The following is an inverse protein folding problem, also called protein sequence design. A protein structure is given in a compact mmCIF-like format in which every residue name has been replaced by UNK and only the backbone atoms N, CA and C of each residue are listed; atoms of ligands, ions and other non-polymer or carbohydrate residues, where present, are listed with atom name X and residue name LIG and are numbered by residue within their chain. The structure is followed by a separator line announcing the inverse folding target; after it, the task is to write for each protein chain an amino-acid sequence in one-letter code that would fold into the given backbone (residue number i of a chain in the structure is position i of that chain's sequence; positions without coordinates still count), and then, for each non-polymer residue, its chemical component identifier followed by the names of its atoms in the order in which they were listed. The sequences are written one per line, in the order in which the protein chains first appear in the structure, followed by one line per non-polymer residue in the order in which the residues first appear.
data_IF_065957755975
#
_entry.id   IF_065957755975
#
_cell.length_a   1.000
_cell.length_b   1.000
_cell.length_c   1.000
_cell.angle_alpha   90.00
_cell.angle_beta   90.00
_cell.angle_gamma   90.00
#
_symmetry.space_group_name_H-M   'P 1'
#
loop_
_entity.id
_entity.type
_entity.pdbx_description
1 polymer ?
#
# COMPACT_ATOMS: atom_id res chain seq x y z
N UNK A 1 -3.94 -15.11 -0.39
CA UNK A 1 -2.76 -15.76 0.47
C UNK A 1 -2.33 -14.08 1.28
N UNK A 2 -2.52 -14.06 2.60
CA UNK A 2 -2.87 -13.23 3.81
C UNK A 2 -1.48 -12.23 3.85
N UNK A 3 -1.16 -11.55 3.66
CA UNK A 3 0.54 -11.19 4.00
C UNK A 3 -0.09 -9.90 5.35
N UNK A 4 0.60 -9.86 5.95
CA UNK A 4 0.87 -9.24 7.95
C UNK A 4 1.89 -8.48 7.46
N UNK A 5 2.18 -6.98 7.89
CA UNK A 5 3.06 -6.02 8.27
C UNK A 5 2.76 -6.03 9.72
N UNK A 6 3.79 -5.30 10.52
CA UNK A 6 3.69 -4.55 11.68
C UNK A 6 2.29 -3.97 11.82
N UNK A 7 1.67 -3.36 11.52
CA UNK A 7 1.03 -2.33 11.58
C UNK A 7 -0.25 -2.69 10.22
N UNK A 8 -0.54 -3.53 9.76
CA UNK A 8 -1.57 -3.38 8.42
C UNK A 8 -1.58 -5.35 7.65
N UNK A 9 -2.99 -5.05 7.60
CA UNK A 9 -3.31 -6.88 6.72
C UNK A 9 -3.29 -6.13 5.13
N UNK A 10 -2.58 -7.01 4.37
CA UNK A 10 -3.06 -6.52 2.99
C UNK A 10 -3.99 -7.71 2.42
N UNK A 11 -5.16 -6.95 1.77
CA UNK A 11 -5.89 -7.59 0.71
C UNK A 11 -5.76 -7.43 -0.28
N UNK A 12 -5.90 -8.74 -1.27
CA UNK A 12 -5.88 -8.55 -2.75
C UNK A 12 -7.39 -8.16 -3.16
N UNK A 13 -7.50 -7.44 -4.10
CA UNK A 13 -8.99 -6.97 -4.60
C UNK A 13 -8.93 -7.11 -5.52
N UNK A 14 -9.90 -7.56 -6.15
CA UNK A 14 -10.12 -7.02 -8.00
C UNK A 14 -11.33 -6.11 -8.49
N UNK A 15 -10.85 -5.42 -9.22
CA UNK A 15 -12.27 -4.27 -9.21
C UNK A 15 -12.62 -4.51 -10.43
N UNK A 16 -13.39 -5.58 -10.33
CA UNK A 16 -14.37 -6.10 -11.71
C UNK A 16 -14.60 -5.48 -12.38
N UNK A 17 -15.28 -4.35 -12.66
CA UNK A 17 -15.34 -4.10 -13.28
C UNK A 17 -14.45 -3.15 -14.54
N UNK A 18 -13.14 -3.11 -14.66
CA UNK A 18 -12.33 -2.48 -14.94
C UNK A 18 -10.99 -3.96 -15.43
N UNK A 19 -10.71 -4.93 -14.92
CA UNK A 19 -10.24 -5.99 -14.68
C UNK A 19 -8.86 -5.26 -13.88
N UNK A 20 -8.80 -4.82 -13.21
CA UNK A 20 -7.61 -4.66 -12.52
C UNK A 20 -7.46 -5.26 -11.05
N UNK A 21 -6.19 -5.54 -11.02
CA UNK A 21 -5.85 -6.06 -9.48
C UNK A 21 -5.30 -5.07 -9.06
N UNK A 22 -5.80 -4.57 -7.55
CA UNK A 22 -4.94 -3.61 -6.73
C UNK A 22 -5.17 -3.98 -4.99
N UNK A 23 -4.32 -4.06 -4.19
CA UNK A 23 -3.92 -4.42 -3.03
C UNK A 23 -4.64 -3.34 -2.07
N UNK A 24 -5.37 -3.67 -1.29
CA UNK A 24 -5.47 -2.93 0.24
C UNK A 24 -4.76 -3.21 1.12
N UNK A 25 -3.91 -1.99 1.66
CA UNK A 25 -3.59 -1.97 3.06
C UNK A 25 -4.77 -1.67 4.09
N UNK A 26 -5.08 -2.53 4.64
CA UNK A 26 -6.28 -2.38 5.93
C UNK A 26 -5.59 -2.02 7.11
N UNK A 27 -5.94 -0.74 7.82
CA UNK A 27 -5.66 -0.32 9.32
C UNK A 27 -7.15 -0.56 10.27
N UNK A 28 -7.09 -0.98 11.25
CA UNK A 28 -7.89 -1.66 12.40
C UNK A 28 -8.76 0.08 12.99
N UNK A 29 -9.84 -0.13 13.82
CA UNK A 29 -10.30 0.53 13.72
C UNK A 29 -9.91 1.06 15.16
N UNK A 30 -8.93 0.40 15.76
CA UNK A 30 -8.69 1.16 16.84
C UNK A 30 -7.35 1.98 16.67
N UNK A 31 -7.18 2.29 15.59
CA UNK A 31 -5.83 3.13 15.40
C UNK A 31 -6.51 4.47 14.66
N UNK A 32 -7.74 4.67 14.35
CA UNK A 32 -8.68 5.62 13.77
C UNK A 32 -8.32 5.75 12.15
N UNK A 33 -8.93 6.59 11.76
CA UNK A 33 -8.27 7.34 10.24
C UNK A 33 -7.23 8.37 10.27
N UNK A 34 -6.38 7.81 9.61
CA UNK A 34 -5.01 8.61 8.99
C UNK A 34 -4.85 8.96 7.86
N UNK A 35 -5.35 10.29 7.28
CA UNK A 35 -4.63 10.76 6.12
C UNK A 35 -3.58 10.91 5.60
N UNK A 36 -2.50 10.72 6.19
CA UNK A 36 -1.04 10.94 6.49
C UNK A 36 -0.74 9.78 5.30
N UNK A 37 -0.71 8.71 5.30
CA UNK A 37 -0.13 7.58 4.24
C UNK A 37 -0.93 8.31 3.01
N UNK A 38 -2.42 8.48 3.13
CA UNK A 38 -2.66 9.23 1.39
C UNK A 38 -1.61 10.51 1.28
N UNK A 39 -1.58 11.60 1.73
CA UNK A 39 -0.50 12.40 1.64
C UNK A 39 0.41 12.55 1.49
N UNK A 40 1.07 11.50 2.20
CA UNK A 40 2.52 10.84 1.45
C UNK A 40 2.73 10.12 0.20
N UNK A 41 1.00 9.70 -0.54
CA UNK A 41 1.06 8.88 -1.62
C UNK A 41 0.96 10.66 -2.52
N UNK A 42 0.01 11.12 -1.98
CA UNK A 42 0.10 12.59 -2.62
C UNK A 42 1.70 13.27 -3.39
N UNK A 43 2.10 13.40 -1.76
CA UNK A 43 3.51 14.09 -2.41
C UNK A 43 4.36 13.52 -3.08
N UNK A 44 4.52 12.12 -3.24
CA UNK A 44 4.68 11.31 -4.09
C UNK A 44 4.21 11.06 -5.51
N UNK A 45 3.29 11.91 -5.98
CA UNK A 45 2.55 11.48 -7.37
C UNK A 45 3.53 11.55 -8.49
N UNK A 46 4.55 11.91 -8.07
CA UNK A 46 5.09 12.13 -9.83
C UNK A 46 6.32 11.17 -10.00
N UNK A 47 6.50 9.95 -9.15
CA UNK A 47 7.04 8.84 -9.08
C UNK A 47 6.18 7.39 -8.78
N UNK A 48 5.09 7.33 -8.34
CA UNK A 48 4.05 6.51 -8.74
C UNK A 48 4.11 5.69 -10.05
N UNK A 49 3.97 4.17 -10.10
CA UNK A 49 3.72 3.10 -11.27
C UNK A 49 5.18 3.33 -11.88
N UNK A 50 6.05 4.13 -11.44
CA UNK A 50 7.60 3.52 -11.31
C UNK A 50 8.24 3.28 -10.66
N UNK A 51 8.39 3.84 -9.12
CA UNK A 51 9.14 3.92 -8.27
C UNK A 51 8.63 3.29 -6.84
N UNK A 52 7.63 3.82 -7.04
CA UNK A 52 6.13 3.15 -5.71
C UNK A 52 5.10 3.16 -6.25
N UNK A 53 3.91 1.81 -5.57
CA UNK A 53 2.76 1.26 -5.90
C UNK A 53 2.15 2.82 -6.22
N UNK A 54 0.84 2.92 -7.08
CA UNK A 54 0.22 4.34 -7.42
C UNK A 54 -1.15 3.82 -6.42
N UNK A 55 -1.45 4.71 -5.58
CA UNK A 55 -2.15 5.91 -4.68
C UNK A 55 -3.71 5.41 -5.28
N UNK A 56 -5.01 4.69 -5.13
CA UNK A 56 -6.33 4.72 -5.89
C UNK A 56 -6.90 5.63 -4.98
N UNK A 57 -6.54 5.71 -3.81
CA UNK A 57 -7.27 6.46 -2.91
C UNK A 57 -7.69 5.37 -1.65
N UNK A 58 -8.33 6.40 -0.62
CA UNK A 58 -8.48 5.43 0.91
C UNK A 58 -9.99 5.17 1.05
N UNK A 59 -10.63 4.20 1.44
CA UNK A 59 -12.03 4.15 1.93
C UNK A 59 -11.96 3.87 3.61
N UNK A 60 -13.08 4.57 3.87
CA UNK A 60 -14.10 4.38 5.20
C UNK A 60 -14.75 3.22 5.32
N UNK A 61 -14.60 2.14 5.98
CA UNK A 61 -15.47 0.82 5.70
C UNK A 61 -15.70 0.93 7.28
N UNK A 62 -15.76 1.84 8.49
CA UNK A 62 -15.78 1.73 9.92
C UNK A 62 -17.27 1.53 10.42
N UNK A 63 -18.05 2.03 9.64
CA UNK A 63 -19.63 1.52 9.79
C UNK A 63 -19.81 0.30 9.79
N UNK A 64 -18.75 -0.42 9.22
CA UNK A 64 -19.44 -2.28 8.33
C UNK A 64 -17.71 -2.78 8.51
N UNK A 65 -16.89 -2.49 9.47
CA UNK A 65 -15.81 -3.32 9.27
C UNK A 65 -15.37 -4.71 8.79
N UNK A 66 -14.56 -4.21 8.20
CA UNK A 66 -13.96 -6.09 7.40
C UNK A 66 -13.16 -6.76 8.76
N UNK A 67 -13.76 -8.10 9.29
CA UNK A 67 -13.56 -8.72 9.91
C UNK A 67 -11.87 -9.82 9.07
N UNK A 68 -10.71 -9.42 10.36
CA UNK A 68 -9.62 -9.86 10.00
C UNK A 68 -9.14 -11.13 10.72
N UNK A 69 -9.67 -12.68 10.30
CA UNK A 69 -9.02 -13.96 10.83
C UNK A 69 -9.78 -13.39 12.40
N UNK A 70 -10.70 -13.02 12.75
CA UNK A 70 -10.99 -12.91 14.55
C UNK A 70 -10.31 -11.74 15.30
N UNK A 71 -9.03 -11.12 14.96
CA UNK A 71 -7.68 -10.91 15.83
C UNK A 71 -8.60 -9.22 15.44
N UNK A 72 -8.43 -8.88 14.27
CA UNK A 72 -8.82 -7.20 13.92
C UNK A 72 -10.01 -6.64 13.15
N UNK A 73 -10.91 -6.01 13.40
CA UNK A 73 -11.94 -5.27 12.36
C UNK A 73 -11.10 -3.83 11.59
N UNK A 74 -11.19 -4.46 10.27
CA UNK A 74 -10.43 -3.49 9.90
C UNK A 74 -11.33 -2.21 8.87
N UNK A 75 -11.15 -1.22 9.95
CA UNK A 75 -11.74 0.17 9.51
C UNK A 75 -12.03 0.87 8.11
N UNK A 76 -10.31 1.29 7.90
CA UNK A 76 -10.06 2.02 6.67
C UNK A 76 -9.29 0.76 5.58
N UNK A 77 -8.73 1.33 4.47
CA UNK A 77 -8.59 0.70 3.72
C UNK A 77 -7.61 1.36 2.73
N UNK A 78 -6.66 1.50 2.28
CA UNK A 78 -5.50 2.30 1.88
C UNK A 78 -5.26 1.48 0.39
N UNK A 79 -5.86 1.73 -0.57
CA UNK A 79 -6.12 1.11 -2.26
C UNK A 79 -4.68 1.61 -3.14
N UNK A 80 -3.84 0.29 -3.48
CA UNK A 80 -3.05 0.60 -3.69
C UNK A 80 -2.72 0.12 -5.60
N UNK A 81 -2.15 0.34 -6.17
CA UNK A 81 -2.01 -0.81 -7.07
C UNK A 81 -0.84 -2.18 -7.07
N UNK A 82 -1.38 -3.15 -7.16
CA UNK A 82 -0.17 -4.65 -7.27
C UNK A 82 0.74 -4.51 -7.86
N UNK A 83 1.83 -4.51 -7.12
CA UNK A 83 3.10 -4.17 -7.26
C UNK A 83 3.78 -5.18 -8.04
N UNK A 84 3.50 -6.71 -7.73
CA UNK A 84 4.28 -7.69 -8.42
C UNK A 84 4.55 -8.62 -7.28
N UNK A 85 5.15 -9.40 -7.95
CA UNK A 85 5.90 -10.43 -6.89
C UNK A 85 7.21 -9.58 -5.46
N UNK A 86 7.34 -10.01 -4.73
CA UNK A 86 7.94 -9.41 -3.63
C UNK A 86 9.48 -9.56 -3.56
N UNK A 87 10.66 -8.92 -3.83
CA UNK A 87 12.04 -8.75 -3.97
C UNK A 87 12.69 -10.12 -3.39
N UNK A 88 12.69 -10.62 -2.48
CA UNK A 88 13.00 -11.65 -1.66
C UNK A 88 12.57 -12.58 -2.95
N UNK A 89 11.44 -13.02 -3.90
CA UNK A 89 11.31 -14.06 -4.28
C UNK A 89 11.79 -13.44 -6.31
N UNK A 90 12.36 -12.24 -6.16
CA UNK A 90 13.13 -11.72 -7.52
C UNK A 90 13.73 -13.15 -8.21
N UNK A 91 13.15 -13.41 -9.17
CA UNK A 91 14.50 -14.38 -9.74
C UNK A 91 15.08 -13.70 -10.89
N UNK A 92 15.02 -12.51 -10.97
CA UNK A 92 15.67 -11.56 -12.01
C UNK A 92 16.86 -10.67 -11.59
N UNK A 93 17.45 -9.76 -12.75
CA UNK A 93 18.35 -9.14 -12.42
C UNK A 93 18.78 -7.90 -11.15
N UNK A 94 20.16 -7.97 -10.73
CA UNK A 94 20.18 -7.47 -9.29
C UNK A 94 19.16 -5.80 -9.56
N UNK A 95 18.26 -6.09 -7.93
CA UNK A 95 16.95 -5.00 -7.83
C UNK A 95 17.49 -4.05 -7.06
N UNK A 96 18.73 -4.06 -6.42
CA UNK A 96 19.53 -3.37 -5.21
C UNK A 96 19.12 -1.50 -6.27
N UNK A 97 20.11 -1.67 -7.37
CA UNK A 97 19.81 0.34 -7.51
C UNK A 97 18.80 0.30 -8.05
N UNK A 98 17.77 -0.20 -8.23
CA UNK A 98 16.67 0.40 -8.64
C UNK A 98 15.99 0.56 -7.28
N UNK A 99 16.25 0.17 -6.07
CA UNK A 99 15.61 0.31 -5.25
C UNK A 99 16.23 1.52 -4.50
N UNK A 100 17.66 1.67 -4.88
CA UNK A 100 18.81 2.94 -4.42
C UNK A 100 17.81 4.17 -4.62
N UNK A 101 17.68 4.54 -6.26
CA UNK A 101 17.18 5.26 -6.74
C UNK A 101 15.46 5.18 -6.48
N UNK A 102 14.75 4.14 -6.55
CA UNK A 102 13.60 4.84 -5.96
C UNK A 102 13.78 5.77 -4.48
N UNK A 103 14.05 5.04 -3.50
CA UNK A 103 14.49 5.34 -2.17
C UNK A 103 14.79 7.18 -2.59
N UNK A 104 16.26 7.51 -3.32
CA UNK A 104 16.78 8.47 -3.45
C UNK A 104 15.66 9.76 -4.22
N UNK A 105 14.65 9.08 -4.89
CA UNK A 105 13.65 9.75 -5.27
C UNK A 105 12.66 9.83 -4.07
N UNK A 106 12.34 9.19 -3.39
CA UNK A 106 11.52 9.68 -2.48
C UNK A 106 11.73 10.69 -1.37
N UNK A 107 13.52 10.23 -1.57
CA UNK A 107 14.37 11.46 -0.43
C UNK A 107 14.05 13.16 -0.40
N UNK A 108 14.37 13.20 -2.18
CA UNK A 108 14.25 14.49 -2.99
C UNK A 108 13.12 15.00 -3.23
N UNK A 109 11.89 14.34 -2.85
CA UNK A 109 10.72 14.80 -2.55
C UNK A 109 10.11 15.03 -1.29
N UNK A 110 10.82 15.06 -0.39
CA UNK A 110 10.50 15.27 0.93
C UNK A 110 10.45 14.45 2.31
N UNK A 111 9.87 13.37 1.45
CA UNK A 111 9.33 11.65 2.61
C UNK A 111 10.82 11.54 2.89
N UNK A 112 10.48 11.09 4.32
CA UNK A 112 11.25 10.41 4.79
C UNK A 112 11.04 9.01 5.49
N UNK A 113 12.12 7.71 5.28
CA UNK A 113 11.70 6.99 6.21
C UNK A 113 12.17 6.82 7.58
N UNK A 114 11.19 6.80 8.70
CA UNK A 114 11.28 7.44 10.14
C UNK A 114 11.89 6.01 10.75
#
# INVERSE_FOLDING_TARGET
MHKHGISATLFDFTLFSHGYRCVAKGTPVEFGYSAYEEHVYQRLHSIQGTRIPVCLGSVDVSCRPLFYDGIARIGYLLLLSHAGTPAKFHDGPDIRPSFHKAVSDIHRLGVRFA
#
